data_IF_038006758988
#
_entry.id   IF_038006758988
#
_cell.length_a   1.000
_cell.length_b   1.000
_cell.length_c   1.000
_cell.angle_alpha   90.00
_cell.angle_beta   90.00
_cell.angle_gamma   90.00
#
_symmetry.space_group_name_H-M   'P 1'
#
loop_
_entity.id
_entity.type
_entity.pdbx_description
1 polymer ?
#
# COMPACT_ATOMS: atom_id res chain seq x y z
N UNK A 1 1.38 -9.97 -34.64
CA UNK A 1 2.09 -8.42 -34.41
C UNK A 1 0.61 -7.21 -34.95
N UNK A 2 0.13 -6.93 -33.94
CA UNK A 2 -1.21 -6.12 -33.56
C UNK A 2 -0.97 -5.10 -33.10
N UNK A 3 -0.93 -4.07 -33.78
CA UNK A 3 -0.70 -2.43 -33.21
C UNK A 3 -2.08 -1.66 -33.01
N UNK A 4 -2.67 -1.39 -32.00
CA UNK A 4 -4.06 -0.71 -32.32
C UNK A 4 -3.76 0.34 -31.04
N UNK A 5 -3.22 1.84 -32.43
CA UNK A 5 -3.94 2.99 -31.84
C UNK A 5 -5.05 3.80 -31.44
N UNK A 6 -5.50 3.70 -30.09
CA UNK A 6 -6.76 4.61 -30.31
C UNK A 6 -6.12 5.95 -29.12
N UNK A 7 -6.77 7.01 -30.73
CA UNK A 7 -6.10 8.12 -30.34
C UNK A 7 -7.54 8.96 -29.33
N UNK A 8 -6.90 9.95 -28.51
CA UNK A 8 -7.24 10.44 -27.56
C UNK A 8 -7.96 12.36 -28.12
N UNK A 9 -9.22 12.46 -28.00
CA UNK A 9 -9.87 13.35 -28.41
C UNK A 9 -11.32 14.05 -27.63
N UNK A 10 -11.03 14.77 -26.68
CA UNK A 10 -12.73 15.54 -25.76
C UNK A 10 -13.60 15.98 -27.32
N UNK A 11 -14.59 16.19 -26.52
CA UNK A 11 -15.41 16.97 -26.94
C UNK A 11 -16.82 17.20 -25.98
N UNK A 12 -16.58 17.93 -25.43
CA UNK A 12 -17.87 18.00 -24.52
C UNK A 12 -18.99 18.93 -24.58
N UNK A 13 -20.55 18.21 -24.61
CA UNK A 13 -21.82 19.20 -24.45
C UNK A 13 -22.97 18.53 -24.65
N UNK A 14 -23.84 18.45 -23.03
CA UNK A 14 -25.38 17.88 -23.56
C UNK A 14 -25.93 18.00 -21.90
N UNK A 15 -25.57 18.86 -21.20
CA UNK A 15 -26.31 19.46 -20.23
C UNK A 15 -27.12 19.63 -20.17
N UNK A 16 -28.38 19.30 -20.17
CA UNK A 16 -29.88 20.48 -20.23
C UNK A 16 -30.97 19.50 -20.75
N UNK A 17 -32.46 19.13 -20.24
CA UNK A 17 -33.60 18.99 -20.29
C UNK A 17 -34.12 17.36 -20.24
N UNK A 18 -34.62 16.87 -19.18
CA UNK A 18 -35.37 16.50 -19.06
C UNK A 18 -36.31 16.84 -17.55
N UNK A 19 -36.92 17.53 -17.25
CA UNK A 19 -37.50 17.53 -16.18
C UNK A 19 -38.87 17.39 -16.04
N UNK A 20 -39.62 16.27 -15.37
CA UNK A 20 -41.18 16.59 -15.02
C UNK A 20 -42.21 15.94 -15.52
N UNK A 21 -42.78 14.84 -15.45
CA UNK A 21 -43.67 14.34 -15.20
C UNK A 21 -44.06 12.93 -14.10
N UNK A 22 -44.61 13.37 -13.30
CA UNK A 22 -45.15 12.43 -11.64
C UNK A 22 -46.19 11.33 -12.15
N UNK A 23 -45.77 10.30 -11.53
CA UNK A 23 -47.01 9.28 -11.30
C UNK A 23 -47.05 7.96 -10.22
N UNK A 24 -46.51 8.34 -9.39
CA UNK A 24 -46.77 7.01 -8.41
C UNK A 24 -46.78 5.99 -8.98
N UNK A 25 -45.43 5.23 -8.28
CA UNK A 25 -45.42 4.26 -7.88
C UNK A 25 -44.21 4.01 -6.47
N UNK A 26 -44.84 3.87 -5.35
CA UNK A 26 -44.22 3.34 -4.17
C UNK A 26 -43.52 2.46 -4.83
N UNK A 27 -42.39 2.19 -5.05
CA UNK A 27 -41.37 1.57 -4.33
C UNK A 27 -40.61 1.42 -2.99
N UNK A 28 -41.94 0.65 -2.28
CA UNK A 28 -41.24 0.14 -1.26
C UNK A 28 -39.83 0.31 -1.36
N UNK A 29 -39.07 0.55 0.18
CA UNK A 29 -38.21 0.85 0.31
C UNK A 29 -37.13 -0.18 -0.19
N UNK A 30 -36.36 0.11 -1.26
CA UNK A 30 -35.30 -1.13 -1.36
C UNK A 30 -34.50 -1.15 0.03
N UNK A 31 -34.93 -2.48 1.00
CA UNK A 31 -34.24 -2.79 1.70
C UNK A 31 -33.00 -3.85 1.08
N UNK A 32 -32.09 -2.21 0.55
CA UNK A 32 -30.63 -2.73 0.53
C UNK A 32 -30.30 -3.67 1.84
N UNK A 33 -29.11 -4.32 1.88
CA UNK A 33 -28.70 -5.02 2.73
C UNK A 33 -27.87 -4.16 3.90
N UNK A 34 -28.43 -3.84 4.84
CA UNK A 34 -27.83 -2.49 5.99
C UNK A 34 -26.61 -2.99 6.34
N UNK A 35 -25.85 -4.17 5.80
CA UNK A 35 -24.43 -4.53 6.43
C UNK A 35 -23.67 -3.27 6.36
N UNK A 36 -23.18 -2.62 7.46
CA UNK A 36 -22.41 -1.69 7.34
C UNK A 36 -21.42 -2.29 6.35
N UNK A 37 -20.87 -1.26 5.25
CA UNK A 37 -19.78 -1.80 4.35
C UNK A 37 -18.36 -2.14 5.70
N UNK A 38 -18.32 -3.31 6.15
CA UNK A 38 -17.04 -2.95 7.55
C UNK A 38 -16.21 -2.09 6.84
N UNK A 39 -16.21 -0.95 7.30
CA UNK A 39 -15.03 0.04 7.31
C UNK A 39 -13.59 -0.77 8.12
N UNK A 40 -12.65 -1.36 7.44
CA UNK A 40 -11.58 -1.69 7.46
C UNK A 40 -10.88 -0.70 8.86
N UNK A 41 -11.06 0.06 9.91
CA UNK A 41 -11.39 1.11 10.48
C UNK A 41 -10.50 0.20 11.51
N UNK A 42 -9.38 -1.06 11.58
CA UNK A 42 -8.82 -1.59 12.42
C UNK A 42 -7.49 -2.19 12.00
N UNK A 43 -7.32 -1.84 10.24
CA UNK A 43 -5.93 -2.11 9.75
C UNK A 43 -5.09 -1.74 9.96
N UNK A 44 -4.23 -1.80 10.17
CA UNK A 44 -2.98 -1.33 10.41
C UNK A 44 -2.10 -0.53 9.29
N UNK A 45 -1.68 0.75 8.88
CA UNK A 45 -0.72 1.61 7.86
C UNK A 45 0.32 0.94 8.20
N UNK A 46 0.90 0.16 6.96
CA UNK A 46 2.54 -0.12 6.93
C UNK A 46 3.47 1.00 6.07
N UNK A 47 4.47 1.43 6.83
CA UNK A 47 5.29 1.98 6.84
C UNK A 47 6.51 2.29 7.36
N UNK A 48 7.57 2.94 6.37
CA UNK A 48 9.13 2.62 7.05
C UNK A 48 10.04 3.96 6.62
N UNK A 49 10.95 3.96 7.46
CA UNK A 49 12.49 4.67 6.46
C UNK A 49 13.80 4.21 7.13
N UNK A 50 14.55 3.94 6.00
CA UNK A 50 15.67 4.06 6.12
C UNK A 50 16.89 5.07 7.01
N UNK A 51 17.46 4.61 8.03
CA UNK A 51 17.83 5.49 8.80
C UNK A 51 19.22 6.35 8.34
N UNK A 52 20.28 5.29 8.02
CA UNK A 52 21.67 5.51 7.55
C UNK A 52 21.73 4.85 6.15
N UNK A 53 21.22 4.94 4.90
CA UNK A 53 21.21 4.21 3.34
C UNK A 53 22.82 4.84 2.97
N UNK A 54 23.34 4.43 2.05
CA UNK A 54 24.37 4.39 1.63
C UNK A 54 25.81 4.10 2.25
N UNK A 55 25.65 3.07 2.46
CA UNK A 55 26.76 3.05 3.85
C UNK A 55 27.66 1.04 3.16
N UNK A 56 29.21 0.55 3.42
CA UNK A 56 29.86 0.26 3.21
C UNK A 56 28.99 -1.07 3.17
N UNK A 57 29.50 -2.18 2.27
CA UNK A 57 29.33 -3.73 2.53
C UNK A 57 29.78 -4.09 3.37
N UNK A 58 29.03 -4.98 4.67
CA UNK A 58 29.09 -5.25 5.99
C UNK A 58 29.00 -4.09 7.28
N UNK A 59 28.71 -3.08 6.68
CA UNK A 59 27.78 -2.47 7.94
C UNK A 59 26.53 -2.18 8.04
N UNK A 60 26.19 -1.84 9.71
CA UNK A 60 24.82 -2.24 9.97
C UNK A 60 24.15 -0.86 9.58
N UNK A 61 22.98 -1.40 8.83
CA UNK A 61 21.70 -0.20 8.09
C UNK A 61 20.46 -0.28 9.15
N UNK A 62 20.38 0.72 10.06
CA UNK A 62 19.22 0.78 10.92
C UNK A 62 17.70 1.23 10.33
N UNK A 63 16.60 0.76 10.54
CA UNK A 63 15.06 0.58 9.82
C UNK A 63 14.50 1.37 11.07
N UNK A 64 13.81 2.13 10.49
CA UNK A 64 12.55 2.35 11.95
C UNK A 64 10.99 2.49 11.07
N UNK A 65 10.73 1.94 12.03
CA UNK A 65 9.42 1.53 11.70
C UNK A 65 7.97 2.48 11.98
N UNK A 66 7.79 3.12 10.97
CA UNK A 66 6.70 4.22 10.84
C UNK A 66 5.00 3.49 10.94
N UNK A 67 5.00 2.46 10.97
CA UNK A 67 3.58 1.81 10.99
C UNK A 67 2.87 2.11 11.79
N UNK A 68 1.50 1.68 12.01
CA UNK A 68 0.19 2.20 12.67
C UNK A 68 -0.34 1.25 12.82
N UNK A 69 -1.32 1.01 14.25
CA UNK A 69 -2.13 -0.24 14.29
C UNK A 69 -1.61 -1.71 14.16
N UNK A 70 0.12 -1.99 13.97
CA UNK A 70 0.60 -2.86 14.08
C UNK A 70 0.68 -3.40 15.29
N UNK A 71 0.91 -4.90 15.42
CA UNK A 71 1.34 -6.05 16.78
C UNK A 71 2.31 -6.75 16.25
N UNK A 72 2.60 -6.95 15.24
CA UNK A 72 3.59 -8.21 14.49
C UNK A 72 4.03 -7.18 12.82
N UNK A 73 5.56 -7.52 12.87
CA UNK A 73 6.45 -7.39 12.05
C UNK A 73 7.22 -8.42 11.61
N UNK A 74 7.41 -8.11 10.04
CA UNK A 74 8.19 -8.84 9.38
C UNK A 74 8.62 -8.37 8.01
N UNK A 75 10.05 -8.49 8.36
CA UNK A 75 10.89 -6.98 6.92
C UNK A 75 11.76 -8.50 6.48
N UNK A 76 11.59 -8.02 5.35
CA UNK A 76 12.10 -8.91 4.36
C UNK A 76 13.49 -8.00 3.52
N UNK A 77 14.51 -7.91 4.05
CA UNK A 77 16.04 -7.10 3.46
C UNK A 77 16.14 -7.53 1.54
N UNK A 78 15.39 -8.25 0.93
CA UNK A 78 15.91 -8.20 -0.04
C UNK A 78 17.33 -8.69 -0.85
N UNK A 79 17.89 -9.55 0.50
CA UNK A 79 18.97 -10.19 0.08
C UNK A 79 19.02 -11.76 0.48
N UNK A 80 17.29 -12.03 0.77
CA UNK A 80 16.88 -13.57 1.56
C UNK A 80 17.17 -13.34 2.86
N UNK A 81 17.53 -12.56 3.61
CA UNK A 81 17.58 -12.45 5.24
C UNK A 81 15.96 -11.51 5.72
N UNK A 82 15.66 -11.96 6.96
CA UNK A 82 14.46 -11.49 7.67
C UNK A 82 14.13 -11.01 8.74
N UNK A 83 13.79 -10.15 9.28
CA UNK A 83 13.84 -9.94 10.99
C UNK A 83 12.47 -9.84 11.12
N UNK A 84 11.70 -9.57 12.85
CA UNK A 84 10.65 -9.37 13.06
C UNK A 84 10.42 -8.68 14.35
N UNK A 85 11.58 -8.18 14.64
CA UNK A 85 11.97 -6.81 15.33
C UNK A 85 11.25 -5.74 15.38
N UNK A 86 10.75 -4.40 15.57
CA UNK A 86 9.75 -3.44 15.10
C UNK A 86 10.83 -2.68 14.66
N UNK A 87 11.70 -1.98 15.12
CA UNK A 87 13.10 -1.88 14.71
C UNK A 87 14.37 -1.99 14.30
N UNK A 88 14.55 -3.13 13.41
CA UNK A 88 15.48 -4.08 13.23
C UNK A 88 16.88 -3.21 12.76
N UNK A 89 18.11 -3.85 12.95
CA UNK A 89 19.42 -3.27 12.35
C UNK A 89 19.59 -4.92 11.42
N UNK A 90 20.08 -4.66 10.18
CA UNK A 90 20.34 -5.28 9.13
C UNK A 90 22.27 -5.26 8.50
N UNK A 91 22.78 -5.98 8.27
CA UNK A 91 24.02 -5.93 7.60
C UNK A 91 24.18 -6.80 6.22
N UNK A 92 24.40 -5.69 5.06
CA UNK A 92 24.15 -6.48 3.76
C UNK A 92 25.23 -6.95 3.11
N UNK A 93 26.17 -7.93 3.39
CA UNK A 93 27.77 -8.67 3.15
C UNK A 93 28.05 -8.13 1.09
N UNK A 94 26.98 -8.29 0.70
CA UNK A 94 27.29 -7.80 -0.81
C UNK A 94 27.25 -6.39 -1.27
N UNK A 95 27.72 -5.73 -1.71
CA UNK A 95 27.43 -4.54 -2.49
C UNK A 95 26.31 -4.39 -3.30
N UNK A 96 25.37 -3.56 -3.63
CA UNK A 96 24.45 -3.74 -4.40
C UNK A 96 23.13 -2.43 -3.90
N UNK A 97 22.00 -3.11 -4.51
CA UNK A 97 20.68 -2.40 -4.83
C UNK A 97 19.56 -3.67 -3.79
N UNK A 98 19.06 -2.86 -2.69
CA UNK A 98 18.26 -3.91 -2.13
C UNK A 98 16.84 -3.11 -1.77
N UNK A 99 15.85 -4.40 -2.01
CA UNK A 99 14.12 -3.75 -2.18
C UNK A 99 14.04 -4.20 -0.69
N UNK A 100 13.44 -3.29 0.25
CA UNK A 100 13.24 -4.01 1.23
C UNK A 100 11.74 -4.00 1.76
N UNK A 101 10.81 -4.98 1.99
CA UNK A 101 9.60 -4.91 2.20
C UNK A 101 9.26 -5.38 3.94
N UNK A 102 8.28 -4.25 4.28
CA UNK A 102 7.33 -4.43 5.63
C UNK A 102 6.36 -5.29 5.63
N UNK A 103 6.39 -6.23 6.14
CA UNK A 103 4.73 -6.39 6.47
C UNK A 103 4.49 -6.60 7.97
N UNK A 104 2.86 -6.01 8.23
CA UNK A 104 2.45 -5.71 9.24
C UNK A 104 1.27 -6.50 9.74
N UNK A 105 0.95 -7.22 10.56
CA UNK A 105 0.21 -7.47 10.90
C UNK A 105 -0.47 -7.07 12.76
N UNK A 106 -1.88 -6.84 12.34
CA UNK A 106 -2.95 -5.60 13.43
C UNK A 106 -4.43 -5.26 13.33
N UNK A 107 -5.11 -5.88 13.93
CA UNK A 107 -6.71 -5.52 14.36
C UNK A 107 -7.35 -6.62 12.82
N UNK A 108 -6.73 -7.76 12.74
CA UNK A 108 -7.23 -8.75 11.77
C UNK A 108 -6.50 -9.19 10.46
N UNK A 109 -5.63 -7.89 10.59
CA UNK A 109 -5.61 -7.82 9.08
C UNK A 109 -4.26 -7.75 8.90
N UNK A 110 -3.80 -7.96 7.53
CA UNK A 110 -2.03 -7.84 7.07
C UNK A 110 -2.07 -7.18 5.96
N UNK A 111 -1.16 -6.24 6.06
CA UNK A 111 -0.77 -4.92 4.62
C UNK A 111 0.49 -5.11 4.82
N UNK A 112 1.30 -4.92 3.70
CA UNK A 112 2.69 -5.30 3.21
C UNK A 112 3.24 -3.81 2.73
N UNK A 113 4.18 -2.72 2.71
CA UNK A 113 4.49 -2.15 2.22
C UNK A 113 5.91 -2.05 1.66
N UNK A 114 6.34 -2.07 0.68
CA UNK A 114 7.81 -1.97 -0.38
C UNK A 114 8.18 -1.20 0.10
N UNK A 115 9.64 -0.83 0.14
CA UNK A 115 9.86 1.00 0.21
C UNK A 115 10.58 1.38 -0.96
N UNK A 116 9.54 2.90 -1.03
CA UNK A 116 10.06 3.40 -2.32
C UNK A 116 11.69 3.67 -2.58
N UNK A 117 12.64 3.73 -1.58
CA UNK A 117 13.65 3.86 -1.27
C UNK A 117 14.46 2.34 -1.63
N UNK A 118 15.24 1.92 -2.14
CA UNK A 118 16.29 0.66 -2.44
C UNK A 118 17.29 1.11 -1.26
N UNK A 119 17.44 -0.10 -0.53
CA UNK A 119 18.95 -0.08 0.30
C UNK A 119 20.23 0.62 -0.76
N UNK A 120 21.24 1.00 -0.50
CA UNK A 120 22.21 0.98 -1.27
C UNK A 120 23.23 0.26 -0.20
N UNK A 121 23.99 -0.78 -0.87
CA UNK A 121 25.80 -1.33 -0.21
C UNK A 121 26.61 -0.71 -1.00
N UNK A 122 27.76 -0.30 -0.67
CA UNK A 122 28.67 0.80 -1.55
C UNK A 122 30.27 -0.52 -1.50
#
# INVERSE_FOLDING_TARGET
MKTIKISFRLLAAAFMLFALAFGSHAIQAENAPTSPMESLDGCPTASFSIVNNGKPAGTPISFSNESTGATSYLWDFGDGSSSTAENPTHVYEATGTFRVKLTVIGGGCTVEFIGTEDVIAL
#
